data_IF_695788547037
#
_entry.id   IF_695788547037
#
_cell.length_a   1.000
_cell.length_b   1.000
_cell.length_c   1.000
_cell.angle_alpha   90.00
_cell.angle_beta   90.00
_cell.angle_gamma   90.00
#
_symmetry.space_group_name_H-M   'P 1'
#
loop_
_entity.id
_entity.type
_entity.pdbx_description
1 polymer ?
#
# COMPACT_ATOMS: atom_id res chain seq x y z
N UNK A 1 7.63 6.91 9.23
CA UNK A 1 6.91 5.06 9.57
C UNK A 1 6.00 4.82 8.60
N UNK A 2 4.82 5.41 8.49
CA UNK A 2 3.54 4.72 7.84
C UNK A 2 3.84 4.15 6.00
N UNK A 3 5.15 5.20 5.45
CA UNK A 3 5.40 4.88 3.98
C UNK A 3 5.96 3.70 3.69
N UNK A 4 6.31 3.30 4.98
CA UNK A 4 7.57 2.15 4.69
C UNK A 4 6.43 0.90 4.62
N UNK A 5 5.59 0.80 5.33
CA UNK A 5 4.57 -0.58 6.06
C UNK A 5 3.61 -0.15 4.47
N UNK A 6 3.38 0.33 3.86
CA UNK A 6 2.58 1.29 2.71
C UNK A 6 3.06 0.62 1.29
N UNK A 7 4.53 0.40 1.39
CA UNK A 7 5.03 0.08 0.38
C UNK A 7 5.54 -1.32 0.22
N UNK A 8 6.05 -1.72 1.56
CA UNK A 8 6.66 -3.23 1.69
C UNK A 8 6.04 -4.21 2.12
N UNK A 9 4.82 -3.75 2.54
CA UNK A 9 3.37 -4.65 2.53
C UNK A 9 2.92 -5.48 1.08
N UNK A 10 2.48 -4.54 0.33
CA UNK A 10 1.33 -4.83 -0.55
C UNK A 10 2.05 -5.69 -1.81
N UNK A 11 3.60 -5.91 -2.12
CA UNK A 11 4.09 -6.87 -2.88
C UNK A 11 4.05 -8.21 -2.23
N UNK A 12 4.38 -8.48 -0.81
CA UNK A 12 4.06 -9.79 -0.72
C UNK A 12 2.96 -10.00 -0.41
N UNK A 13 2.07 -9.62 0.22
CA UNK A 13 0.43 -9.38 0.19
C UNK A 13 0.04 -10.29 -1.54
N UNK A 14 0.05 -9.74 -2.34
CA UNK A 14 -0.25 -9.96 -3.47
C UNK A 14 0.38 -11.41 -3.80
N UNK A 15 2.02 -11.69 -3.43
CA UNK A 15 2.44 -13.02 -3.69
C UNK A 15 2.31 -14.08 -2.94
N UNK A 16 1.81 -13.75 -1.75
CA UNK A 16 1.65 -14.79 -0.70
C UNK A 16 0.38 -15.32 -0.67
N UNK A 17 -0.70 -14.58 -0.73
CA UNK A 17 -1.56 -14.18 -0.58
C UNK A 17 -2.48 -14.79 -1.97
N UNK A 18 -3.28 -16.66 -2.02
CA UNK A 18 -3.56 -17.26 -3.32
C UNK A 18 -5.11 -16.44 -3.52
N UNK A 19 -5.94 -16.30 -2.78
CA UNK A 19 -7.35 -15.50 -3.14
C UNK A 19 -6.85 -13.78 -3.62
N UNK A 20 -7.30 -13.51 -4.82
CA UNK A 20 -6.69 -12.23 -5.32
C UNK A 20 -8.21 -10.94 -4.70
N UNK A 21 -8.73 -11.49 -4.41
CA UNK A 21 -10.04 -10.44 -3.63
C UNK A 21 -9.60 -9.87 -1.98
N UNK A 22 -9.35 -11.27 -1.71
CA UNK A 22 -8.30 -11.30 -0.41
C UNK A 22 -7.67 -10.29 0.08
N UNK A 23 -6.51 -10.67 -1.09
CA UNK A 23 -5.27 -9.75 -1.25
C UNK A 23 -5.42 -8.63 -1.41
N UNK A 24 -6.46 -7.56 -2.07
CA UNK A 24 -6.41 -6.43 -1.86
C UNK A 24 -7.88 -6.10 -0.82
N UNK A 25 -8.40 -7.37 -0.37
CA UNK A 25 -8.80 -6.55 0.80
C UNK A 25 -8.12 -6.21 2.02
N UNK A 26 -7.39 -7.31 2.25
CA UNK A 26 -5.94 -7.02 3.31
C UNK A 26 -5.32 -5.70 2.99
N UNK A 27 -4.66 -5.64 1.95
CA UNK A 27 -4.25 -4.23 1.51
C UNK A 27 -4.97 -3.25 1.70
N UNK A 28 -6.19 -3.04 1.54
CA UNK A 28 -7.29 -2.25 1.91
C UNK A 28 -7.27 -1.78 3.12
N UNK A 29 -7.70 -2.83 4.16
CA UNK A 29 -7.36 -2.85 5.41
C UNK A 29 -6.92 -2.32 5.80
N UNK A 30 -5.40 -3.04 5.97
CA UNK A 30 -3.79 -2.50 6.61
C UNK A 30 -3.84 -0.97 6.64
N UNK A 31 -4.38 -0.72 4.93
CA UNK A 31 -3.81 0.77 4.59
C UNK A 31 -4.75 1.75 5.47
N UNK A 32 -6.08 1.70 5.37
CA UNK A 32 -6.82 2.06 5.91
C UNK A 32 -6.64 2.15 7.58
N UNK A 33 -6.17 1.58 8.18
CA UNK A 33 -5.67 1.34 9.63
C UNK A 33 -4.59 1.92 9.51
N UNK A 34 -3.50 1.94 8.90
CA UNK A 34 -2.25 2.98 9.14
C UNK A 34 -2.45 4.26 9.40
N UNK A 35 -3.47 4.09 7.91
CA UNK A 35 -3.95 5.72 7.55
C UNK A 35 -4.84 7.00 8.42
N UNK A 36 -5.40 5.92 9.21
CA UNK A 36 -6.27 6.55 10.46
C UNK A 36 -5.18 7.25 11.71
N UNK A 37 -4.36 6.32 11.65
CA UNK A 37 -3.02 7.05 13.14
C UNK A 37 -2.13 7.93 12.36
N UNK A 38 -1.87 7.94 10.88
CA UNK A 38 -1.05 8.75 10.43
C UNK A 38 -2.06 10.44 10.72
N UNK A 39 -2.97 10.60 10.25
CA UNK A 39 -4.03 11.26 10.13
C UNK A 39 -3.98 11.72 11.72
N UNK A 40 -4.15 11.38 11.99
CA UNK A 40 -4.12 11.22 13.91
C UNK A 40 -3.13 12.39 14.23
N UNK A 41 -1.70 11.41 13.72
CA UNK A 41 -0.81 12.06 14.36
C UNK A 41 -0.19 13.20 13.28
N UNK A 42 -1.06 13.77 12.31
CA UNK A 42 -0.39 15.02 11.46
C UNK A 42 -1.24 15.80 11.74
N UNK A 43 -2.87 15.36 12.23
CA UNK A 43 -3.38 16.43 13.28
C UNK A 43 -3.09 17.10 14.15
N UNK A 44 -2.56 16.29 15.22
CA UNK A 44 -1.88 16.81 16.55
C UNK A 44 -0.48 17.29 16.28
N UNK A 45 -0.23 17.29 15.02
CA UNK A 45 1.99 17.65 14.87
C UNK A 45 0.90 19.23 14.00
N UNK A 46 -0.17 19.80 13.32
CA UNK A 46 -0.93 20.77 13.28
C UNK A 46 -1.05 21.86 14.12
N UNK A 47 -1.71 20.99 15.27
CA UNK A 47 -2.51 22.28 16.27
C UNK A 47 -1.30 22.21 17.21
N UNK A 48 -0.13 21.78 16.81
CA UNK A 48 1.15 21.66 17.92
C UNK A 48 2.32 23.04 16.99
N UNK A 49 1.37 23.58 15.82
CA UNK A 49 2.08 24.63 14.98
C UNK A 49 2.67 24.32 13.65
N UNK A 50 2.48 22.40 13.48
CA UNK A 50 3.93 22.17 12.27
C UNK A 50 2.85 22.24 10.95
N UNK A 51 3.14 22.78 10.10
CA UNK A 51 1.95 23.07 8.87
C UNK A 51 2.46 22.66 7.52
N UNK A 52 3.65 21.76 7.81
CA UNK A 52 4.27 20.94 6.55
C UNK A 52 3.52 20.07 6.00
N UNK A 53 2.17 19.66 6.79
CA UNK A 53 1.59 18.37 6.45
C UNK A 53 -0.16 19.16 6.01
N UNK A 54 -0.57 20.05 7.10
CA UNK A 54 -1.61 20.74 6.36
C UNK A 54 -1.28 22.14 6.31
N UNK A 55 -1.96 22.78 5.76
CA UNK A 55 -1.80 24.52 5.24
C UNK A 55 -2.43 25.18 6.55
N UNK A 56 -1.74 26.06 7.05
CA UNK A 56 -1.95 26.63 8.07
C UNK A 56 -3.21 27.45 8.23
N UNK A 57 -4.04 27.76 6.96
CA UNK A 57 -5.11 28.12 6.88
C UNK A 57 -6.19 27.18 6.78
N UNK A 58 -6.74 27.07 7.79
CA UNK A 58 -7.98 25.85 8.10
C UNK A 58 -9.25 25.64 7.08
N UNK A 59 -9.18 26.11 5.74
CA UNK A 59 -10.28 26.53 5.33
C UNK A 59 -9.74 25.93 3.65
N UNK A 60 -8.69 26.21 3.90
CA UNK A 60 -7.63 25.63 2.49
C UNK A 60 -7.57 24.50 1.93
N UNK A 61 -8.26 23.28 1.20
CA UNK A 61 -8.48 22.12 1.04
C UNK A 61 -6.98 21.64 0.98
N UNK A 62 -6.56 20.72 1.34
CA UNK A 62 -4.84 20.51 1.06
C UNK A 62 -4.35 19.33 -0.06
N UNK A 63 -4.97 19.67 -1.40
CA UNK A 63 -4.64 18.89 -2.91
C UNK A 63 -3.68 18.40 -2.58
N UNK A 64 -2.23 19.21 -2.38
CA UNK A 64 -1.17 18.27 -2.54
C UNK A 64 -0.96 16.62 -1.56
N UNK A 65 -1.64 17.10 -0.30
CA UNK A 65 -1.87 15.85 0.55
C UNK A 65 -3.00 14.49 0.27
N UNK A 66 -3.65 15.30 -0.53
CA UNK A 66 -4.68 14.34 -1.26
C UNK A 66 -3.99 13.88 -2.56
N UNK A 67 -3.33 14.22 -3.15
CA UNK A 67 -2.94 13.88 -4.49
C UNK A 67 -1.39 12.92 -3.75
N UNK A 68 -0.80 13.07 -2.86
CA UNK A 68 -0.02 12.17 -2.83
C UNK A 68 -0.43 10.73 -2.17
N UNK A 69 -1.29 11.05 -1.23
CA UNK A 69 -2.32 9.30 -0.47
C UNK A 69 -2.75 8.96 -1.66
N UNK A 70 -3.42 9.24 -2.76
CA UNK A 70 -3.72 8.82 -3.87
C UNK A 70 -2.96 7.98 -4.52
N UNK A 71 -1.33 8.52 -5.21
CA UNK A 71 -0.44 8.02 -5.53
C UNK A 71 0.19 6.84 -4.90
N UNK A 72 0.47 6.97 -3.30
CA UNK A 72 0.46 5.94 -2.46
C UNK A 72 0.22 5.02 -2.77
N UNK A 73 -1.74 5.21 -2.59
CA UNK A 73 -2.50 4.00 -2.73
C UNK A 73 -2.56 3.31 -3.86
N UNK A 74 -2.26 3.99 -4.74
CA UNK A 74 -2.24 3.26 -6.29
C UNK A 74 -0.66 2.26 -6.74
N UNK A 75 0.01 2.81 -5.89
CA UNK A 75 1.21 1.94 -5.63
C UNK A 75 1.24 0.84 -5.16
N UNK A 76 0.62 0.85 -4.05
CA UNK A 76 0.34 -0.15 -2.91
C UNK A 76 -0.33 -1.12 -3.66
N UNK A 77 -1.88 -0.91 -5.23
CA UNK A 77 -2.53 -1.43 -5.62
C UNK A 77 -1.59 -2.14 -7.17
N UNK A 78 -0.69 -1.53 -7.58
CA UNK A 78 -0.06 -2.03 -8.35
C UNK A 78 1.45 -3.18 -8.06
N UNK A 79 1.51 -3.09 -5.98
CA UNK A 79 2.65 -3.78 -5.95
C UNK A 79 2.00 -5.15 -5.69
N UNK A 80 0.92 -5.05 -4.92
CA UNK A 80 -0.32 -5.92 -5.16
C UNK A 80 -0.09 -6.84 -6.52
N UNK A 81 -0.85 -6.33 -7.36
CA UNK A 81 -1.24 -7.10 -8.46
C UNK A 81 0.58 -7.40 -9.03
N UNK A 82 1.20 -6.37 -9.19
CA UNK A 82 2.79 -7.39 -9.34
C UNK A 82 3.15 -8.54 -8.46
N UNK A 83 2.80 -8.80 -7.16
CA UNK A 83 3.66 -9.89 -6.03
C UNK A 83 2.27 -11.12 -6.88
N UNK A 84 1.13 -10.66 -7.29
CA UNK A 84 0.44 -11.79 -7.71
C UNK A 84 0.47 -12.25 -9.34
N UNK A 85 1.05 -11.51 -9.99
CA UNK A 85 1.59 -11.87 -10.87
C UNK A 85 3.37 -12.50 -11.45
N UNK A 86 3.73 -12.54 -10.13
CA UNK A 86 5.30 -12.77 -9.63
C UNK A 86 4.86 -14.24 -9.80
N UNK A 87 3.69 -14.58 -8.79
CA UNK A 87 3.36 -16.07 -8.50
C UNK A 87 3.06 -17.04 -9.43
N UNK A 88 1.89 -16.19 -9.99
CA UNK A 88 1.24 -17.15 -11.17
C UNK A 88 2.85 -17.48 -12.52
N UNK A 89 3.76 -16.74 -12.61
CA UNK A 89 4.68 -16.82 -13.58
C UNK A 89 5.68 -17.91 -13.22
N UNK A 90 5.56 -18.09 -11.49
CA UNK A 90 6.53 -18.87 -10.81
C UNK A 90 5.89 -20.30 -10.91
N UNK A 91 4.70 -20.63 -10.89
CA UNK A 91 3.74 -21.44 -10.89
C UNK A 91 3.49 -22.17 -12.33
N UNK A 92 3.69 -21.46 -13.34
CA UNK A 92 3.70 -21.74 -14.39
C UNK A 92 5.25 -21.91 -15.42
N UNK A 93 6.14 -21.86 -14.30
CA UNK A 93 7.51 -22.69 -14.92
C UNK A 93 7.15 -24.33 -14.64
N UNK A 94 7.20 -25.08 -15.55
CA UNK A 94 6.97 -26.55 -15.65
C UNK A 94 8.36 -26.98 -14.58
N UNK A 95 7.86 -27.85 -13.48
CA UNK A 95 9.05 -28.26 -13.03
C UNK A 95 9.61 -29.18 -13.91
N UNK A 96 10.88 -29.36 -13.93
CA UNK A 96 11.70 -30.53 -15.09
C UNK A 96 10.95 -31.67 -15.12
N UNK A 97 10.46 -32.02 -16.19
CA UNK A 97 10.14 -32.75 -16.71
C UNK A 97 11.33 -34.47 -15.99
N UNK A 98 10.99 -35.03 -15.36
CA UNK A 98 12.80 -35.70 -14.57
C UNK A 98 12.49 -37.01 -16.04
N UNK A 99 13.63 -36.97 -17.10
CA UNK A 99 14.10 -37.96 -17.68
C UNK A 99 14.60 -38.80 -17.38
N UNK A 100 14.48 -39.39 -15.97
CA UNK A 100 15.42 -40.65 -15.84
C UNK A 100 14.45 -41.58 -15.68
N UNK A 101 14.00 -42.41 -16.73
CA UNK A 101 14.10 -43.66 -17.16
C UNK A 101 14.70 -44.74 -18.00
#
# INVERSE_FOLDING_TARGET
MELILMLLLPLPLGYLVRDRVAAYLSYVAVHSFAFTFQTMTLTRAWVGGDTRAFVKDPDAVPWSYAAVNVAIYGVGIGLVTLGARLRRRRAARPEGVDISG
#
